data_IF_492839766078
#
_entry.id   IF_492839766078
#
_cell.length_a   1.000
_cell.length_b   1.000
_cell.length_c   1.000
_cell.angle_alpha   90.00
_cell.angle_beta   90.00
_cell.angle_gamma   90.00
#
_symmetry.space_group_name_H-M   'P 1'
#
loop_
_entity.id
_entity.type
_entity.pdbx_description
1 polymer ?
#
# COMPACT_ATOMS: atom_id res chain seq x y z
N UNK A 1 27.14 8.60 26.51
CA UNK A 1 26.40 6.76 26.48
C UNK A 1 26.11 6.85 27.77
N UNK A 2 24.54 7.16 28.30
CA UNK A 2 23.64 7.16 29.23
C UNK A 2 23.90 5.35 29.68
N UNK A 3 24.35 5.08 30.76
CA UNK A 3 23.84 3.20 30.65
C UNK A 3 22.36 3.29 31.39
N UNK A 4 21.98 2.98 30.04
CA UNK A 4 20.43 2.24 30.09
C UNK A 4 20.36 0.90 31.41
N UNK A 5 19.96 1.13 32.95
CA UNK A 5 20.60 0.05 33.31
C UNK A 5 18.49 -0.96 33.53
N UNK A 6 19.01 -1.59 32.95
CA UNK A 6 17.97 -2.98 32.56
C UNK A 6 17.58 -4.00 34.16
N UNK A 7 18.06 -2.77 35.43
CA UNK A 7 17.83 -3.95 36.36
C UNK A 7 15.94 -3.84 36.61
N UNK A 8 15.65 -3.49 36.01
CA UNK A 8 13.81 -3.62 36.07
C UNK A 8 13.59 -5.19 35.86
N UNK A 9 14.41 -5.90 35.02
CA UNK A 9 13.85 -7.23 34.39
C UNK A 9 14.22 -8.42 35.68
N UNK A 10 14.66 -8.13 36.94
CA UNK A 10 14.75 -8.72 38.00
C UNK A 10 13.60 -8.15 39.01
N UNK A 11 12.61 -8.59 38.66
CA UNK A 11 11.30 -8.70 39.23
C UNK A 11 11.63 -10.48 40.34
N UNK A 12 12.24 -9.49 41.56
CA UNK A 12 12.23 -11.20 42.56
C UNK A 12 11.15 -11.43 42.86
N UNK A 13 10.17 -12.69 42.11
CA UNK A 13 8.69 -12.86 42.89
C UNK A 13 9.35 -13.58 43.61
N UNK A 14 8.85 -12.86 45.41
CA UNK A 14 8.77 -13.19 46.25
C UNK A 14 7.93 -14.88 46.15
N UNK A 15 9.08 -16.15 46.59
CA UNK A 15 8.49 -17.37 46.86
C UNK A 15 7.42 -17.12 48.19
N UNK A 16 6.18 -16.93 47.62
CA UNK A 16 5.36 -17.50 48.62
C UNK A 16 5.20 -18.96 49.10
N UNK A 17 6.20 -19.35 49.84
CA UNK A 17 6.40 -20.97 50.55
C UNK A 17 4.54 -21.06 51.25
N UNK A 18 4.08 -21.74 50.37
CA UNK A 18 2.85 -22.57 50.20
C UNK A 18 3.26 -23.90 50.09
N UNK A 19 3.88 -24.50 50.95
CA UNK A 19 3.54 -25.87 51.27
C UNK A 19 2.21 -26.69 51.22
N UNK A 20 1.93 -26.94 50.17
CA UNK A 20 0.58 -27.82 50.02
C UNK A 20 0.89 -29.12 49.02
N UNK A 21 1.11 -29.78 49.52
CA UNK A 21 1.57 -31.51 48.95
C UNK A 21 0.67 -31.35 47.64
N UNK A 22 0.87 -31.12 46.60
CA UNK A 22 0.18 -31.80 45.70
C UNK A 22 0.66 -33.33 45.62
N UNK A 23 -0.60 -33.79 45.57
CA UNK A 23 -0.36 -35.33 45.30
C UNK A 23 -1.44 -35.26 43.77
N UNK A 24 0.19 -35.63 43.05
CA UNK A 24 0.00 -35.65 41.66
C UNK A 24 -0.58 -37.09 41.92
N UNK A 25 -2.27 -37.46 41.39
CA UNK A 25 -2.86 -38.29 41.61
C UNK A 25 -2.18 -39.61 40.38
N UNK A 26 -1.74 -40.32 40.78
CA UNK A 26 -1.37 -41.64 40.43
C UNK A 26 -2.02 -41.80 38.97
N UNK A 27 -1.93 -41.27 38.06
CA UNK A 27 -3.39 -41.69 37.15
C UNK A 27 -2.89 -43.34 36.60
N UNK A 28 -3.31 -44.21 37.24
CA UNK A 28 -3.92 -45.22 36.82
C UNK A 28 -4.46 -45.64 35.37
N UNK A 29 -3.70 -45.84 34.43
CA UNK A 29 -3.59 -45.95 32.82
C UNK A 29 -4.45 -47.54 32.98
N UNK A 30 -6.07 -47.60 33.20
CA UNK A 30 -6.80 -48.45 33.21
C UNK A 30 -6.87 -48.55 31.25
N UNK A 31 -6.50 -49.61 30.49
CA UNK A 31 -6.74 -49.49 29.00
C UNK A 31 -7.90 -49.78 28.81
N UNK A 32 -8.71 -48.59 28.52
CA UNK A 32 -9.90 -48.09 27.85
C UNK A 32 -9.18 -47.81 26.28
N UNK A 33 -8.67 -49.11 25.65
CA UNK A 33 -8.75 -48.68 24.17
C UNK A 33 -9.10 -47.64 23.70
N UNK A 34 -7.97 -47.33 23.53
CA UNK A 34 -8.33 -45.23 23.00
C UNK A 34 -8.90 -45.99 21.04
N UNK A 35 -9.53 -45.53 21.00
CA UNK A 35 -10.38 -45.18 19.88
C UNK A 35 -9.30 -44.10 18.72
N UNK A 36 -8.16 -44.55 18.53
CA UNK A 36 -7.60 -43.42 17.89
C UNK A 36 -8.55 -42.54 17.22
N UNK A 37 -8.34 -41.17 17.35
CA UNK A 37 -9.16 -40.26 16.59
C UNK A 37 -8.94 -39.81 15.76
N UNK A 38 -7.60 -40.46 15.10
CA UNK A 38 -7.31 -40.94 13.89
C UNK A 38 -7.81 -41.80 12.87
N UNK A 39 -8.39 -42.72 13.63
CA UNK A 39 -9.16 -43.62 12.53
C UNK A 39 -11.07 -42.72 12.33
N UNK A 40 -11.10 -41.83 12.77
CA UNK A 40 -12.56 -41.52 13.00
C UNK A 40 -12.60 -40.58 11.58
N UNK A 41 -11.69 -39.60 11.39
CA UNK A 41 -11.90 -38.51 10.80
C UNK A 41 -10.99 -38.54 9.17
N UNK A 42 -11.15 -39.87 8.70
CA UNK A 42 -10.85 -39.76 7.22
C UNK A 42 -11.33 -39.31 6.23
N UNK A 43 -10.84 -39.55 5.06
CA UNK A 43 -11.20 -38.96 4.18
C UNK A 43 -11.94 -40.12 3.47
N UNK A 44 -11.55 -41.25 3.81
CA UNK A 44 -11.73 -42.79 3.13
C UNK A 44 -13.67 -42.69 3.41
N UNK A 45 -14.00 -42.40 4.43
CA UNK A 45 -15.26 -42.55 5.26
C UNK A 45 -15.89 -41.71 4.66
N UNK A 46 -15.63 -40.12 4.24
CA UNK A 46 -16.34 -39.39 3.41
C UNK A 46 -16.63 -39.78 2.33
N UNK A 47 -15.88 -40.46 1.21
CA UNK A 47 -16.17 -40.67 -0.29
C UNK A 47 -17.32 -41.12 -0.90
N UNK A 48 -18.23 -42.74 0.05
CA UNK A 48 -19.55 -42.85 -0.19
C UNK A 48 -20.45 -42.07 -0.04
N UNK A 49 -20.58 -40.82 0.43
CA UNK A 49 -21.46 -39.63 0.09
C UNK A 49 -21.28 -38.95 -1.21
N UNK A 50 -20.23 -38.72 -1.74
CA UNK A 50 -20.35 -37.91 -2.71
C UNK A 50 -19.95 -38.77 -3.90
N UNK A 51 -20.05 -40.44 -4.06
CA UNK A 51 -20.31 -41.31 -5.11
C UNK A 51 -21.13 -41.18 -6.25
N UNK A 52 -22.37 -40.32 -5.70
CA UNK A 52 -23.47 -40.14 -6.58
C UNK A 52 -23.25 -38.98 -7.63
N UNK A 53 -22.85 -37.87 -6.65
CA UNK A 53 -22.64 -36.55 -7.47
C UNK A 53 -21.30 -36.74 -8.02
N UNK A 54 -20.38 -37.38 -8.07
CA UNK A 54 -19.10 -37.76 -8.96
C UNK A 54 -20.00 -39.02 -10.09
N UNK A 55 -20.75 -39.56 -10.20
CA UNK A 55 -21.64 -40.08 -11.17
C UNK A 55 -22.16 -39.12 -11.94
N UNK A 56 -23.15 -38.11 -11.92
CA UNK A 56 -23.43 -37.37 -12.26
C UNK A 56 -22.72 -36.27 -12.88
N UNK A 57 -21.45 -35.72 -11.84
CA UNK A 57 -20.28 -35.20 -12.69
C UNK A 57 -19.87 -35.91 -14.21
N UNK A 58 -19.51 -36.68 -14.05
CA UNK A 58 -18.85 -37.97 -14.60
C UNK A 58 -19.61 -37.67 -16.20
N UNK A 59 -20.79 -38.10 -15.81
CA UNK A 59 -21.73 -37.89 -16.74
C UNK A 59 -22.00 -36.49 -17.71
N UNK A 60 -22.12 -35.90 -17.10
CA UNK A 60 -22.55 -34.40 -17.80
C UNK A 60 -20.68 -34.00 -18.10
N UNK A 61 -19.48 -33.81 -17.90
CA UNK A 61 -18.21 -33.78 -18.61
C UNK A 61 -18.21 -34.64 -19.87
N UNK A 62 -18.52 -36.03 -20.02
CA UNK A 62 -19.33 -36.89 -21.19
C UNK A 62 -20.13 -36.09 -22.17
N UNK A 63 -21.19 -35.69 -21.52
CA UNK A 63 -21.95 -34.42 -22.40
C UNK A 63 -21.38 -33.39 -23.33
N UNK A 64 -20.72 -32.63 -22.09
CA UNK A 64 -19.76 -31.56 -22.34
C UNK A 64 -18.44 -31.57 -23.79
N UNK A 65 -18.34 -32.82 -23.50
CA UNK A 65 -16.85 -33.14 -24.54
C UNK A 65 -17.81 -33.11 -25.82
N UNK A 66 -19.18 -33.70 -25.82
CA UNK A 66 -20.04 -34.16 -27.49
C UNK A 66 -20.38 -32.59 -28.10
N UNK A 67 -20.51 -31.83 -27.26
CA UNK A 67 -21.24 -30.52 -27.27
C UNK A 67 -20.37 -29.46 -28.59
N UNK A 68 -21.23 -29.65 -29.45
CA UNK A 68 -20.32 -28.06 -30.58
C UNK A 68 -21.53 -27.07 -30.50
N UNK A 69 -20.94 -26.03 -30.57
CA UNK A 69 -21.76 -24.65 -30.43
C UNK A 69 -21.75 -23.80 -31.57
N UNK A 70 -22.42 -24.22 -32.42
CA UNK A 70 -22.78 -23.52 -33.81
C UNK A 70 -24.02 -23.00 -33.97
N UNK A 71 -24.82 -22.69 -33.20
CA UNK A 71 -26.34 -22.36 -33.75
C UNK A 71 -26.76 -21.83 -32.03
N UNK A 72 -27.56 -20.80 -32.35
CA UNK A 72 -28.56 -20.63 -31.52
C UNK A 72 -29.12 -22.01 -30.80
N UNK A 73 -29.40 -22.70 -31.32
CA UNK A 73 -30.26 -24.13 -29.79
C UNK A 73 -29.19 -24.78 -29.66
N UNK A 74 -27.93 -24.74 -30.41
CA UNK A 74 -26.79 -25.27 -29.51
C UNK A 74 -26.57 -24.38 -28.47
N UNK A 75 -25.77 -23.12 -28.66
CA UNK A 75 -25.74 -22.11 -27.06
C UNK A 75 -26.77 -22.36 -26.67
N UNK A 76 -28.14 -22.12 -27.11
CA UNK A 76 -29.34 -22.42 -25.04
C UNK A 76 -29.08 -23.92 -24.70
N UNK A 77 -28.75 -25.34 -25.41
CA UNK A 77 -28.26 -26.18 -25.00
C UNK A 77 -27.09 -26.00 -23.97
N UNK A 78 -26.04 -25.37 -24.56
CA UNK A 78 -24.71 -25.24 -23.56
C UNK A 78 -24.83 -24.33 -22.28
N UNK A 79 -25.92 -23.43 -22.16
CA UNK A 79 -26.24 -22.34 -21.42
C UNK A 79 -26.89 -23.27 -20.60
N UNK A 80 -27.77 -24.23 -20.86
CA UNK A 80 -28.98 -25.25 -20.05
C UNK A 80 -27.43 -26.09 -19.54
N UNK A 81 -26.26 -26.59 -19.98
CA UNK A 81 -25.66 -27.37 -19.77
C UNK A 81 -24.64 -26.74 -18.46
N UNK A 82 -24.38 -25.17 -18.48
CA UNK A 82 -24.03 -24.39 -17.87
C UNK A 82 -24.34 -24.17 -15.96
N UNK A 83 -26.06 -24.43 -16.64
CA UNK A 83 -26.56 -24.31 -15.26
C UNK A 83 -26.47 -25.71 -14.36
N UNK A 84 -26.71 -26.75 -15.22
CA UNK A 84 -26.78 -28.31 -14.78
C UNK A 84 -25.29 -27.98 -13.73
N UNK A 85 -24.08 -28.02 -14.27
CA UNK A 85 -22.89 -27.82 -13.74
C UNK A 85 -22.79 -27.29 -12.59
N UNK A 86 -23.65 -25.60 -12.14
CA UNK A 86 -23.91 -25.32 -11.30
C UNK A 86 -24.54 -25.28 -9.90
N UNK A 87 -25.63 -26.84 -10.53
CA UNK A 87 -26.43 -27.35 -9.48
C UNK A 87 -26.06 -28.27 -9.02
N UNK A 88 -24.75 -29.33 -9.80
CA UNK A 88 -23.74 -30.30 -9.37
C UNK A 88 -22.96 -29.13 -7.99
N UNK A 89 -22.77 -28.39 -8.72
CA UNK A 89 -21.43 -27.93 -7.97
C UNK A 89 -21.97 -27.10 -6.49
N UNK A 90 -23.24 -26.50 -6.32
CA UNK A 90 -23.79 -26.20 -4.94
C UNK A 90 -23.95 -27.75 -4.39
N UNK A 91 -24.28 -29.11 -5.03
CA UNK A 91 -24.73 -29.99 -4.48
C UNK A 91 -23.60 -30.79 -3.57
N UNK A 92 -22.24 -30.58 -4.28
CA UNK A 92 -21.06 -30.87 -3.77
C UNK A 92 -20.86 -30.00 -2.19
N UNK A 93 -20.94 -28.52 -2.07
CA UNK A 93 -20.72 -27.53 -1.26
C UNK A 93 -21.90 -28.46 -0.17
N UNK A 94 -23.35 -28.66 -0.53
CA UNK A 94 -24.16 -28.97 0.39
C UNK A 94 -23.63 -30.09 1.23
N UNK A 95 -23.62 -31.30 0.41
CA UNK A 95 -23.00 -32.63 0.61
C UNK A 95 -21.77 -32.22 1.54
N UNK A 96 -21.26 -31.77 1.42
CA UNK A 96 -19.38 -31.35 2.02
C UNK A 96 -20.11 -30.68 3.73
N UNK A 97 -21.17 -29.63 3.77
CA UNK A 97 -21.27 -28.96 4.50
C UNK A 97 -22.30 -29.89 5.32
N UNK A 98 -23.03 -30.96 4.83
CA UNK A 98 -23.95 -31.96 5.67
C UNK A 98 -23.08 -33.06 6.51
N UNK A 99 -22.10 -33.35 5.79
CA UNK A 99 -20.98 -34.50 6.15
C UNK A 99 -20.81 -34.30 7.82
N UNK A 100 -21.03 -35.36 8.41
CA UNK A 100 -20.57 -34.83 9.59
C UNK A 100 -19.45 -35.08 10.39
N UNK A 101 -18.44 -35.67 9.16
CA UNK A 101 -16.91 -35.46 9.51
C UNK A 101 -16.28 -34.15 9.23
N UNK A 102 -16.68 -33.50 8.00
CA UNK A 102 -16.34 -32.17 7.66
C UNK A 102 -16.92 -31.28 8.49
N UNK A 103 -18.27 -31.06 8.78
CA UNK A 103 -18.60 -30.03 9.98
C UNK A 103 -18.52 -30.30 11.44
N UNK A 104 -18.15 -31.27 11.94
CA UNK A 104 -17.17 -31.24 13.25
C UNK A 104 -15.64 -31.20 13.14
N UNK A 105 -14.60 -31.60 11.75
CA UNK A 105 -13.52 -30.93 11.71
C UNK A 105 -13.56 -29.34 11.45
N UNK A 106 -14.36 -29.19 10.48
CA UNK A 106 -14.46 -27.25 10.59
C UNK A 106 -15.15 -26.30 12.14
N UNK A 107 -16.11 -27.41 12.42
CA UNK A 107 -15.47 -26.74 14.05
C UNK A 107 -15.23 -26.77 15.39
N UNK A 108 -14.54 -27.83 15.28
CA UNK A 108 -12.90 -27.93 16.21
C UNK A 108 -12.31 -27.11 15.61
N UNK A 109 -12.00 -26.88 14.15
CA UNK A 109 -11.25 -25.59 13.66
C UNK A 109 -11.65 -24.41 13.80
N UNK A 110 -12.60 -24.23 14.07
CA UNK A 110 -13.31 -22.82 14.29
C UNK A 110 -12.84 -22.37 15.70
N UNK A 111 -13.53 -23.44 16.90
CA UNK A 111 -13.69 -23.45 18.07
C UNK A 111 -12.33 -23.16 18.12
N UNK A 112 -10.70 -23.99 17.84
CA UNK A 112 -9.52 -24.02 17.93
C UNK A 112 -9.25 -22.33 17.72
N UNK A 113 -9.29 -21.95 16.69
CA UNK A 113 -8.73 -21.21 16.13
C UNK A 113 -9.56 -19.20 17.07
N UNK A 114 -10.67 -19.73 17.39
CA UNK A 114 -11.42 -19.15 18.11
C UNK A 114 -10.72 -19.06 19.19
N UNK A 115 -10.39 -19.66 20.21
CA UNK A 115 -9.37 -19.85 21.13
C UNK A 115 -8.46 -19.45 21.35
N UNK A 116 -7.56 -19.63 20.21
CA UNK A 116 -6.05 -19.23 19.48
C UNK A 116 -6.03 -17.74 19.63
N UNK A 117 -7.23 -16.88 18.74
CA UNK A 117 -7.60 -15.76 18.58
C UNK A 117 -7.20 -15.10 19.92
N UNK A 118 -8.86 -15.41 20.85
CA UNK A 118 -9.22 -14.92 22.23
C UNK A 118 -7.75 -14.89 23.35
N UNK A 119 -6.57 -16.52 23.13
CA UNK A 119 -5.91 -16.64 24.19
C UNK A 119 -4.16 -15.89 23.75
N UNK A 120 -4.48 -15.89 22.66
CA UNK A 120 -2.90 -15.31 22.33
C UNK A 120 -2.82 -14.22 21.49
N UNK A 121 -3.90 -14.10 20.28
CA UNK A 121 -3.52 -13.09 19.25
C UNK A 121 -4.27 -11.90 20.23
N UNK A 122 -4.92 -12.03 20.59
CA UNK A 122 -6.01 -10.88 21.15
C UNK A 122 -5.27 -9.79 22.22
N UNK A 123 -4.87 -10.84 23.56
CA UNK A 123 -3.43 -10.19 24.63
C UNK A 123 -2.22 -9.56 23.35
N UNK A 124 -1.45 -9.93 22.16
CA UNK A 124 -0.39 -9.73 22.06
C UNK A 124 -0.40 -8.70 21.23
N UNK A 125 -2.02 -8.34 20.34
CA UNK A 125 -2.29 -6.99 19.80
C UNK A 125 -2.66 -5.96 20.84
N UNK A 126 -3.11 -6.28 21.84
CA UNK A 126 -3.48 -4.98 22.92
C UNK A 126 -2.05 -4.87 23.63
N UNK A 127 -0.80 -5.28 24.10
CA UNK A 127 -0.18 -5.31 24.07
C UNK A 127 0.94 -4.22 23.23
N UNK A 128 0.67 -4.95 22.06
CA UNK A 128 1.57 -4.29 20.45
C UNK A 128 0.60 -2.68 20.74
N UNK A 129 -0.57 -2.12 21.09
CA UNK A 129 -1.77 -1.37 20.98
C UNK A 129 -1.24 -0.27 21.78
N UNK A 130 -1.00 -1.00 23.51
CA UNK A 130 -0.04 -0.49 24.22
C UNK A 130 1.25 0.40 23.96
N UNK A 131 2.20 -0.53 23.44
CA UNK A 131 3.26 -0.34 23.19
C UNK A 131 3.63 0.86 21.57
N UNK A 132 3.25 0.35 21.14
CA UNK A 132 3.25 1.88 20.18
C UNK A 132 3.24 3.13 20.27
N UNK A 133 2.02 3.70 20.85
CA UNK A 133 2.17 5.33 21.09
C UNK A 133 3.22 5.34 22.14
N UNK A 134 3.91 4.70 22.84
CA UNK A 134 5.18 4.96 23.93
C UNK A 134 6.12 5.03 22.87
N UNK A 135 6.70 4.07 21.68
CA UNK A 135 7.47 3.94 20.54
C UNK A 135 7.55 5.27 20.26
N UNK A 136 6.10 5.82 19.33
CA UNK A 136 5.91 6.98 19.17
C UNK A 136 6.49 8.17 19.48
N UNK A 137 5.82 8.28 20.87
CA UNK A 137 6.41 9.10 21.84
C UNK A 137 7.67 9.90 22.05
N UNK A 138 7.92 8.59 22.16
CA UNK A 138 10.15 8.70 21.86
C UNK A 138 10.70 8.88 21.01
N UNK A 139 10.02 8.55 19.95
CA UNK A 139 10.80 8.55 18.23
C UNK A 139 10.74 10.12 17.83
N UNK A 140 9.25 10.74 18.56
CA UNK A 140 9.11 12.21 18.29
C UNK A 140 9.69 13.00 18.61
N UNK A 141 9.83 12.69 20.59
CA UNK A 141 11.03 13.24 21.43
C UNK A 141 12.42 13.84 20.39
N UNK A 142 12.61 12.15 20.00
CA UNK A 142 13.98 12.71 19.75
C UNK A 142 14.41 13.18 18.34
N UNK A 143 13.33 13.56 17.42
CA UNK A 143 13.41 13.77 15.93
C UNK A 143 13.26 15.13 16.60
N UNK A 144 12.43 15.68 18.18
CA UNK A 144 12.08 17.38 18.38
C UNK A 144 13.57 17.82 18.71
N UNK A 145 14.04 17.13 19.40
CA UNK A 145 15.74 17.34 20.21
C UNK A 145 16.68 17.66 18.74
N UNK A 146 16.85 16.56 17.91
CA UNK A 146 17.40 16.60 16.69
C UNK A 146 16.99 18.08 16.19
N UNK A 147 15.95 18.69 15.56
CA UNK A 147 15.61 19.95 15.31
C UNK A 147 16.30 20.58 16.14
N UNK A 148 15.72 20.79 17.06
CA UNK A 148 16.85 22.13 17.92
C UNK A 148 17.73 22.27 17.91
N UNK A 149 18.98 20.85 18.44
CA UNK A 149 20.04 21.60 17.98
C UNK A 149 20.72 21.68 16.38
N UNK A 150 20.15 21.21 15.55
CA UNK A 150 20.34 21.90 14.33
C UNK A 150 19.89 22.99 13.94
N UNK A 151 18.49 23.71 14.77
CA UNK A 151 18.22 24.81 14.71
C UNK A 151 19.64 25.85 15.14
N UNK A 152 19.39 25.56 16.54
CA UNK A 152 20.63 26.47 17.44
C UNK A 152 21.97 26.22 16.44
N UNK A 153 22.27 25.08 16.05
CA UNK A 153 23.82 25.15 15.26
C UNK A 153 23.77 26.18 13.86
N UNK A 154 22.78 25.81 12.86
CA UNK A 154 22.40 26.75 11.95
C UNK A 154 22.30 27.94 12.10
N UNK A 155 21.52 28.51 13.45
CA UNK A 155 21.57 29.54 13.93
C UNK A 155 22.59 30.48 13.82
N UNK A 156 23.47 29.79 14.39
CA UNK A 156 25.26 29.95 15.24
C UNK A 156 25.88 30.25 13.89
N UNK A 157 26.01 29.03 13.14
CA UNK A 157 26.42 29.14 11.92
C UNK A 157 26.30 30.80 10.78
N UNK A 158 24.94 31.03 10.77
CA UNK A 158 24.00 32.31 10.02
C UNK A 158 24.52 33.23 10.55
N UNK A 159 24.42 33.38 11.86
CA UNK A 159 25.42 34.55 12.26
C UNK A 159 26.83 34.35 12.50
N UNK A 160 27.77 33.57 12.54
CA UNK A 160 29.32 33.63 11.89
C UNK A 160 28.81 34.12 10.22
N UNK A 161 28.61 34.01 9.90
CA UNK A 161 28.06 34.05 8.05
C UNK A 161 28.30 35.22 8.10
N UNK A 162 27.20 35.97 8.64
CA UNK A 162 26.50 37.67 8.75
C UNK A 162 27.84 37.89 9.40
N UNK A 163 28.63 37.80 10.26
CA UNK A 163 29.43 38.93 10.97
C UNK A 163 30.64 38.75 9.60
N UNK A 164 31.11 38.04 9.17
CA UNK A 164 31.98 37.78 8.27
C UNK A 164 31.64 38.19 6.55
N UNK A 165 30.07 38.39 6.58
CA UNK A 165 29.91 39.20 5.20
C UNK A 165 29.63 40.80 5.50
N UNK A 166 29.79 40.83 6.64
CA UNK A 166 29.69 42.21 7.70
C UNK A 166 30.64 42.93 7.40
N UNK A 167 31.57 41.85 7.89
CA UNK A 167 33.03 42.72 8.01
C UNK A 167 33.68 43.13 6.26
N UNK A 168 33.41 42.10 5.50
CA UNK A 168 33.87 42.37 4.32
C UNK A 168 33.34 43.38 3.22
N UNK A 169 31.96 43.44 3.55
CA UNK A 169 31.31 45.01 3.36
C UNK A 169 31.87 46.14 4.02
N UNK A 170 31.91 46.16 4.75
CA UNK A 170 32.35 47.21 5.63
C UNK A 170 34.53 47.66 4.96
N UNK A 171 34.90 46.64 4.79
CA UNK A 171 36.50 46.67 4.76
C UNK A 171 36.18 47.29 2.70
N UNK A 172 35.15 46.31 2.01
CA UNK A 172 34.98 46.81 0.71
C UNK A 172 34.40 48.22 0.69
N UNK A 173 33.73 48.74 1.47
CA UNK A 173 33.59 50.26 1.68
C UNK A 173 34.38 51.09 2.36
N UNK A 174 35.19 50.88 3.31
CA UNK A 174 36.41 51.63 3.04
C UNK A 174 37.54 51.44 2.42
N UNK A 175 37.74 50.30 1.81
CA UNK A 175 38.68 50.56 0.68
C UNK A 175 38.18 51.41 -0.45
N UNK A 176 36.52 51.47 -1.05
CA UNK A 176 36.33 52.08 -1.81
C UNK A 176 36.02 53.65 -1.28
N UNK A 177 36.19 54.10 -0.16
CA UNK A 177 35.98 55.41 0.28
C UNK A 177 37.69 55.94 0.01
N UNK A 178 38.51 55.34 0.18
CA UNK A 178 39.93 55.53 0.22
C UNK A 178 40.42 55.87 -1.25
N UNK A 179 40.07 54.77 -2.13
CA UNK A 179 40.35 55.09 -3.38
C UNK A 179 39.45 56.03 -4.43
N UNK A 180 38.62 56.54 -3.71
CA UNK A 180 37.56 58.14 -3.81
C UNK A 180 38.70 58.74 -3.24
N UNK A 181 39.04 58.85 -2.28
CA UNK A 181 39.50 59.83 -1.47
C UNK A 181 41.27 59.96 -2.57
N UNK A 182 41.65 59.45 -2.89
CA UNK A 182 43.29 58.85 -3.69
C UNK A 182 42.67 59.47 -4.86
N UNK A 183 41.75 59.28 -5.23
CA UNK A 183 41.46 59.82 -6.99
C UNK A 183 40.99 61.11 -7.03
N UNK A 184 40.39 61.60 -5.70
CA UNK A 184 39.83 63.26 -5.51
C UNK A 184 41.43 63.91 -5.28
N UNK A 185 41.91 63.07 -4.67
CA UNK A 185 43.33 64.03 -3.95
C UNK A 185 45.01 63.74 -5.72
N UNK A 186 44.57 62.89 -6.60
CA UNK A 186 45.33 63.02 -7.71
C UNK A 186 44.59 64.26 -8.18
N UNK A 187 43.43 63.93 -8.55
CA UNK A 187 42.74 64.91 -9.61
C UNK A 187 42.79 66.68 -9.03
N UNK A 188 42.90 66.77 -7.88
CA UNK A 188 43.49 67.52 -7.92
C UNK A 188 44.81 68.40 -7.52
N UNK A 189 45.41 67.55 -7.55
CA UNK A 189 46.65 67.82 -8.08
C UNK A 189 46.87 67.91 -9.25
N UNK A 190 46.58 67.15 -10.12
CA UNK A 190 46.63 67.49 -11.85
C UNK A 190 46.00 68.59 -12.01
N UNK A 191 44.49 68.67 -11.83
CA UNK A 191 43.69 70.18 -11.86
C UNK A 191 44.58 71.52 -11.42
N UNK A 192 45.98 71.28 -10.07
CA UNK A 192 46.50 72.52 -9.73
C UNK A 192 48.04 72.23 -10.83
N UNK A 193 48.25 71.50 -11.14
CA UNK A 193 49.40 71.07 -12.07
C UNK A 193 48.71 72.10 -13.42
N UNK A 194 48.15 71.47 -13.62
CA UNK A 194 47.08 72.29 -15.39
C UNK A 194 47.07 74.01 -15.40
N UNK A 195 46.39 73.99 -13.98
CA UNK A 195 46.21 75.50 -13.81
C UNK A 195 47.85 76.66 -13.91
N UNK A 196 48.92 75.99 -13.21
CA UNK A 196 50.53 76.18 -13.51
C UNK A 196 50.75 76.61 -14.75
N UNK A 197 50.23 75.79 -15.67
CA UNK A 197 51.42 75.06 -16.75
C UNK A 197 49.96 76.05 -18.24
N UNK A 198 48.99 76.36 -17.46
CA UNK A 198 47.69 76.89 -18.77
C UNK A 198 47.23 76.22 -19.48
N UNK A 199 47.21 74.74 -19.23
CA UNK A 199 46.48 74.14 -20.10
C UNK A 199 45.24 73.33 -20.21
N UNK A 200 43.80 73.36 -20.30
CA UNK A 200 42.58 73.19 -20.28
C UNK A 200 42.64 72.43 -19.12
N UNK A 201 41.44 71.65 -18.21
CA UNK A 201 41.31 70.79 -17.59
C UNK A 201 40.74 69.58 -17.96
N UNK A 202 41.26 68.31 -18.06
CA UNK A 202 40.98 66.91 -18.40
C UNK A 202 39.72 66.38 -17.94
N UNK A 203 38.64 66.18 -18.07
CA UNK A 203 37.46 66.15 -17.56
C UNK A 203 37.41 63.99 -17.56
N UNK A 204 37.62 63.50 -16.32
CA UNK A 204 37.54 62.40 -15.88
C UNK A 204 36.59 61.81 -15.77
N UNK A 205 35.64 60.98 -16.27
CA UNK A 205 34.26 60.34 -15.92
C UNK A 205 34.52 59.09 -14.68
N UNK A 206 33.46 59.59 -13.69
CA UNK A 206 33.49 58.81 -12.31
C UNK A 206 32.18 57.68 -12.50
N UNK A 207 32.82 56.24 -12.36
CA UNK A 207 32.04 55.12 -12.74
C UNK A 207 30.64 54.89 -11.74
N UNK A 208 30.03 54.74 -12.03
CA UNK A 208 28.15 54.97 -11.17
C UNK A 208 27.70 53.23 -11.05
N UNK A 209 27.65 53.36 -9.66
CA UNK A 209 26.66 51.50 -9.36
C UNK A 209 25.50 51.47 -9.97
N UNK A 210 25.52 50.17 -10.76
CA UNK A 210 24.13 49.53 -11.04
C UNK A 210 23.46 48.40 -9.84
N UNK A 211 21.99 48.73 -9.54
CA UNK A 211 21.65 48.02 -8.73
C UNK A 211 21.03 46.88 -9.33
N UNK A 212 21.17 45.44 -9.07
CA UNK A 212 20.74 44.18 -9.21
C UNK A 212 18.91 44.16 -9.40
N UNK A 213 18.39 42.85 -10.36
CA UNK A 213 16.95 43.24 -10.75
C UNK A 213 16.41 41.95 -9.54
N UNK A 214 14.93 42.06 -9.60
CA UNK A 214 14.02 40.96 -8.54
C UNK A 214 13.02 40.02 -9.88
N UNK A 215 12.75 38.70 -9.67
CA UNK A 215 12.36 37.77 -10.28
C UNK A 215 11.37 36.90 -9.80
N UNK A 216 9.85 36.93 -9.79
CA UNK A 216 9.60 35.76 -9.38
C UNK A 216 7.93 35.84 -10.72
N UNK A 217 7.31 34.31 -10.74
CA UNK A 217 6.15 33.57 -11.28
C UNK A 217 5.96 32.95 -12.02
N UNK A 218 5.75 31.76 -12.18
CA UNK A 218 5.49 30.82 -12.76
C UNK A 218 3.68 30.17 -12.21
N UNK A 219 2.34 29.84 -13.13
CA UNK A 219 1.39 29.34 -12.88
C UNK A 219 1.26 28.10 -14.06
N UNK A 220 0.67 26.92 -13.90
CA UNK A 220 0.05 25.90 -13.92
C UNK A 220 -1.63 25.51 -14.11
N UNK A 221 -2.37 25.27 -14.92
CA UNK A 221 -3.64 25.05 -15.37
C UNK A 221 -3.67 23.33 -15.73
N UNK A 222 -4.93 22.83 -15.11
CA UNK A 222 -4.80 21.22 -15.49
C UNK A 222 -6.79 21.22 -15.92
N UNK A 223 -7.25 20.42 -17.06
CA UNK A 223 -8.35 20.44 -17.46
C UNK A 223 -9.26 18.87 -16.70
N UNK A 224 -10.23 19.11 -17.72
CA UNK A 224 -12.05 17.88 -16.72
C UNK A 224 -11.87 16.68 -17.96
N UNK A 225 -12.33 15.70 -17.54
CA UNK A 225 -12.64 14.83 -18.36
C UNK A 225 -14.45 13.96 -17.88
N UNK A 226 -15.08 13.79 -18.53
CA UNK A 226 -16.56 13.15 -18.74
C UNK A 226 -16.95 11.61 -19.07
N UNK A 227 -17.74 11.32 -17.71
CA UNK A 227 -18.72 9.86 -18.11
C UNK A 227 -18.73 8.30 -19.32
N UNK A 228 -19.00 7.41 -18.73
CA UNK A 228 -18.96 6.24 -19.22
C UNK A 228 -20.54 5.63 -19.29
N UNK A 229 -20.50 4.34 -20.19
CA UNK A 229 -22.17 3.87 -20.65
C UNK A 229 -22.82 2.65 -19.90
N UNK A 230 -24.07 2.43 -20.07
CA UNK A 230 -25.40 1.90 -19.20
C UNK A 230 -25.46 0.30 -19.08
N UNK A 231 -25.62 -0.50 -18.83
CA UNK A 231 -25.78 -2.39 -18.48
C UNK A 231 -27.60 -2.49 -18.66
N UNK A 232 -27.46 -3.51 -19.34
CA UNK A 232 -28.29 -4.51 -19.51
C UNK A 232 -29.02 -6.06 -18.75
N UNK A 233 -30.07 -6.06 -18.56
CA UNK A 233 -30.41 -7.46 -17.33
C UNK A 233 -31.30 -8.31 -18.44
N UNK A 234 -30.99 -9.53 -18.05
CA UNK A 234 -32.09 -10.84 -18.04
C UNK A 234 -33.03 -11.29 -17.43
N UNK A 235 -33.96 -11.66 -17.20
CA UNK A 235 -34.80 -12.22 -16.25
C UNK A 235 -34.63 -13.21 -16.18
N UNK A 236 -34.76 -13.87 -14.76
CA UNK A 236 -35.38 -15.54 -13.71
C UNK A 236 -34.24 -16.50 -13.80
N UNK A 237 -33.22 -16.57 -14.44
CA UNK A 237 -32.37 -17.88 -14.22
C UNK A 237 -30.89 -17.28 -13.31
N UNK A 238 -30.48 -15.62 -12.99
CA UNK A 238 -29.30 -15.40 -13.05
C UNK A 238 -29.01 -14.26 -13.87
N UNK A 239 -28.13 -13.26 -13.58
CA UNK A 239 -28.01 -11.90 -14.02
C UNK A 239 -26.35 -12.95 -14.75
N UNK A 240 -26.28 -12.95 -16.07
CA UNK A 240 -25.13 -12.78 -17.08
C UNK A 240 -24.83 -11.26 -17.30
N UNK A 241 -23.87 -10.97 -16.50
CA UNK A 241 -23.45 -9.41 -17.29
C UNK A 241 -21.89 -9.80 -18.04
N UNK A 242 -21.77 -9.55 -19.42
CA UNK A 242 -20.84 -9.54 -19.61
C UNK A 242 -20.18 -8.19 -19.54
N UNK A 243 -19.20 -7.68 -18.90
CA UNK A 243 -18.69 -6.32 -18.83
C UNK A 243 -16.86 -6.87 -19.45
N UNK A 244 -16.79 -5.56 -20.71
CA UNK A 244 -15.76 -5.19 -21.00
C UNK A 244 -14.60 -4.72 -20.23
N UNK A 245 -13.87 -5.81 -19.79
CA UNK A 245 -12.47 -5.32 -19.18
C UNK A 245 -11.14 -5.01 -19.99
N UNK A 246 -10.69 -4.28 -19.64
CA UNK A 246 -9.80 -3.06 -20.53
C UNK A 246 -7.97 -4.18 -19.32
N UNK A 247 -7.80 -5.34 -20.47
CA UNK A 247 -6.79 -5.15 -20.38
C UNK A 247 -5.45 -4.94 -21.04
N UNK A 248 -3.64 -5.11 -20.82
CA UNK A 248 -2.35 -4.88 -21.41
C UNK A 248 -1.45 -5.78 -21.65
N UNK A 249 -0.89 -5.33 -22.43
CA UNK A 249 0.34 -6.46 -22.79
C UNK A 249 1.44 -5.65 -23.16
N UNK A 250 2.20 -6.01 -22.41
CA UNK A 250 3.71 -5.15 -22.37
C UNK A 250 4.76 -5.24 -23.66
N UNK A 251 4.21 -5.08 -24.96
CA UNK A 251 5.44 -5.23 -25.72
C UNK A 251 6.16 -4.76 -26.27
N UNK A 252 6.93 -3.93 -25.16
CA UNK A 252 8.31 -3.19 -25.49
C UNK A 252 8.41 -1.65 -24.04
N UNK A 253 9.29 -2.62 -23.09
CA UNK A 253 9.86 -2.03 -22.03
C UNK A 253 10.31 -1.08 -21.91
N UNK A 254 11.35 -0.47 -23.39
CA UNK A 254 12.01 0.47 -23.14
C UNK A 254 11.60 1.92 -23.84
N UNK A 255 10.23 1.97 -24.45
CA UNK A 255 8.90 2.69 -24.75
C UNK A 255 8.03 3.42 -23.36
N UNK A 256 8.57 2.68 -22.19
CA UNK A 256 7.44 2.82 -21.14
C UNK A 256 8.07 4.12 -20.29
N UNK A 257 7.23 4.96 -20.07
CA UNK A 257 7.53 6.08 -19.59
C UNK A 257 8.12 6.08 -17.98
N UNK A 258 9.65 6.77 -17.62
CA UNK A 258 10.06 5.87 -16.50
C UNK A 258 9.53 6.65 -14.85
N UNK A 259 8.03 7.32 -15.46
CA UNK A 259 7.16 7.58 -13.87
C UNK A 259 7.05 5.61 -13.65
N UNK A 260 7.14 4.67 -14.25
CA UNK A 260 6.62 3.75 -14.46
C UNK A 260 7.80 2.38 -14.57
N UNK A 261 9.06 2.59 -14.56
CA UNK A 261 10.07 2.49 -14.80
C UNK A 261 10.48 1.06 -14.30
N UNK A 262 9.62 0.82 -13.26
CA UNK A 262 9.45 -0.52 -12.58
C UNK A 262 8.19 -0.79 -12.83
N UNK A 263 7.82 -1.48 -13.78
CA UNK A 263 5.99 -2.06 -14.35
C UNK A 263 5.83 -2.89 -12.89
N UNK A 264 4.46 -1.53 -12.22
CA UNK A 264 4.08 -1.93 -11.46
C UNK A 264 2.32 -2.19 -12.17
N UNK A 265 2.06 -3.61 -12.04
CA UNK A 265 1.08 -3.71 -12.91
C UNK A 265 -0.07 -2.55 -12.44
N UNK A 266 -0.25 -2.61 -11.01
CA UNK A 266 -1.16 -1.97 -10.33
C UNK A 266 -0.83 -0.38 -10.79
N UNK A 267 -0.07 0.49 -10.91
CA UNK A 267 0.09 2.06 -11.04
C UNK A 267 -0.43 1.61 -13.05
N UNK A 268 0.04 0.81 -13.48
CA UNK A 268 -0.47 0.45 -14.95
C UNK A 268 -2.29 0.50 -15.38
N UNK A 269 -3.05 -0.38 -14.40
CA UNK A 269 -4.08 -0.51 -14.25
C UNK A 269 -4.85 0.29 -13.75
N UNK A 270 -4.11 1.46 -12.40
CA UNK A 270 -4.67 2.37 -12.36
C UNK A 270 -4.77 3.60 -12.58
N UNK A 271 -3.96 3.75 -14.36
CA UNK A 271 -3.64 4.43 -14.94
C UNK A 271 -4.88 4.15 -15.87
N UNK A 272 -4.98 3.11 -16.62
CA UNK A 272 -5.96 2.31 -17.70
C UNK A 272 -7.41 2.74 -16.92
N UNK A 273 -7.22 2.23 -15.61
CA UNK A 273 -8.38 2.53 -15.27
C UNK A 273 -8.93 3.85 -14.49
N UNK A 274 -8.43 4.61 -13.92
CA UNK A 274 -8.34 6.34 -12.98
C UNK A 274 -8.04 7.26 -14.28
N UNK A 275 -6.82 6.90 -14.80
CA UNK A 275 -6.62 8.41 -15.88
C UNK A 275 -6.92 7.93 -17.03
N UNK A 276 -7.76 7.14 -17.82
CA UNK A 276 -8.40 6.46 -18.67
C UNK A 276 -7.51 6.75 -19.95
N UNK A 277 -6.04 6.28 -19.62
CA UNK A 277 -5.14 6.41 -20.60
C UNK A 277 -4.92 5.06 -21.41
N UNK A 278 -5.95 5.54 -22.52
CA UNK A 278 -5.26 4.15 -23.56
C UNK A 278 -4.32 3.97 -24.52
N UNK A 279 -3.63 5.08 -24.67
CA UNK A 279 -2.14 4.94 -25.59
C UNK A 279 -1.17 5.18 -24.58
N UNK A 280 -0.70 4.12 -24.29
CA UNK A 280 0.96 4.09 -23.41
C UNK A 280 1.80 3.62 -24.08
N UNK A 281 3.20 4.42 -24.77
CA UNK A 281 4.20 3.53 -25.77
C UNK A 281 4.58 2.58 -24.99
N UNK A 282 4.55 1.34 -25.71
CA UNK A 282 5.26 0.09 -25.22
C UNK A 282 4.38 -0.87 -24.67
N UNK A 283 2.62 -0.58 -24.22
CA UNK A 283 1.59 -1.40 -23.95
C UNK A 283 0.90 -1.15 -25.43
N UNK A 284 0.52 -2.79 -25.47
CA UNK A 284 -1.24 -2.79 -26.36
C UNK A 284 -2.36 -2.82 -25.06
N UNK A 285 -3.45 -1.66 -25.57
CA UNK A 285 -4.50 -2.31 -24.47
C UNK A 285 -5.50 -3.01 -25.12
N UNK A 286 -6.45 -3.80 -24.62
CA UNK A 286 -7.40 -4.15 -25.46
C UNK A 286 -8.51 -4.26 -24.50
N UNK A 287 -9.88 -4.35 -25.16
CA UNK A 287 -10.72 -4.83 -24.45
C UNK A 287 -10.83 -6.16 -24.83
N UNK A 288 -11.35 -6.64 -23.51
CA UNK A 288 -11.67 -8.59 -23.06
C UNK A 288 -12.65 -8.88 -22.92
N UNK A 289 -13.78 -9.48 -23.47
CA UNK A 289 -15.25 -9.41 -22.63
C UNK A 289 -15.12 -10.62 -21.87
N UNK A 290 -15.15 -10.06 -20.38
CA UNK A 290 -15.07 -11.11 -19.33
C UNK A 290 -16.46 -11.22 -19.10
N UNK A 291 -17.29 -12.41 -19.41
CA UNK A 291 -18.33 -13.18 -18.73
C UNK A 291 -18.91 -13.40 -17.56
N UNK A 292 -19.38 -12.62 -16.25
CA UNK A 292 -19.45 -13.00 -14.99
C UNK A 292 -20.82 -13.26 -15.07
N UNK A 293 -21.04 -14.67 -14.60
CA UNK A 293 -22.28 -15.26 -14.52
C UNK A 293 -23.07 -15.44 -12.83
N UNK A 294 -23.96 -14.46 -12.61
CA UNK A 294 -24.17 -15.01 -11.25
C UNK A 294 -25.26 -15.41 -11.01
N UNK A 295 -25.31 -16.80 -10.43
CA UNK A 295 -26.04 -17.58 -9.47
C UNK A 295 -27.20 -16.73 -8.38
N UNK A 296 -28.70 -16.26 -8.89
CA UNK A 296 -29.46 -15.91 -8.06
C UNK A 296 -29.30 -16.92 -6.90
N UNK A 297 -29.25 -16.51 -5.59
CA UNK A 297 -29.69 -17.57 -4.69
C UNK A 297 -30.89 -17.71 -4.44
N UNK A 298 -31.71 -18.22 -4.88
CA UNK A 298 -32.97 -18.73 -4.30
C UNK A 298 -32.65 -18.59 -3.03
N UNK A 299 -33.64 -17.20 -2.17
CA UNK A 299 -34.05 -17.49 -0.89
C UNK A 299 -34.41 -18.40 -0.46
N UNK A 300 -33.94 -19.44 0.51
CA UNK A 300 -33.87 -20.28 0.96
C UNK A 300 -35.41 -20.12 1.80
N UNK A 301 -36.29 -20.13 1.48
CA UNK A 301 -37.63 -19.92 2.42
C UNK A 301 -37.18 -20.83 3.52
N UNK A 302 -37.59 -19.96 4.54
CA UNK A 302 -37.61 -20.37 5.79
C UNK A 302 -38.57 -21.72 5.83
N UNK A 303 -38.23 -22.25 6.63
CA UNK A 303 -38.84 -23.60 7.08
C UNK A 303 -39.14 -22.95 8.49
N UNK A 304 -40.24 -22.66 8.43
CA UNK A 304 -40.65 -22.25 9.60
C UNK A 304 -41.49 -23.80 9.86
N UNK A 305 -41.49 -23.86 11.16
CA UNK A 305 -42.28 -25.21 11.95
C UNK A 305 -41.90 -26.84 11.82
N UNK A 306 -40.86 -27.06 12.40
CA UNK A 306 -41.78 -28.41 13.36
C UNK A 306 -41.21 -28.38 15.01
#
# INVERSE_FOLDING_TARGET
>A
MADLDFSFLDGQVKGGETGGGSVIPEIVDEGAGSISIENQLTVERAKPDFLVIKREMDAMVSQARSIKVVDEESNLKANEMLIQLRVIARNIETAKTTNILYSTAARFKNEFDKWLRETFANPLKAMETAIKPKVNAYVNQQRELARRIAAKKAAEEAERLRKEQAKLQEQERQRQQKEREDALALKQKLDAEAQAAGVEAVNVEIPEVEEAPDVSHLLVVTPEIEKTPEKVKIDGAGTSSVKMVWNFRIIDQSKIPPEYCLPDEKKITAAIRIMNVREIPGIEIYEEADTNVRLSRKSSMSTGEF
#
